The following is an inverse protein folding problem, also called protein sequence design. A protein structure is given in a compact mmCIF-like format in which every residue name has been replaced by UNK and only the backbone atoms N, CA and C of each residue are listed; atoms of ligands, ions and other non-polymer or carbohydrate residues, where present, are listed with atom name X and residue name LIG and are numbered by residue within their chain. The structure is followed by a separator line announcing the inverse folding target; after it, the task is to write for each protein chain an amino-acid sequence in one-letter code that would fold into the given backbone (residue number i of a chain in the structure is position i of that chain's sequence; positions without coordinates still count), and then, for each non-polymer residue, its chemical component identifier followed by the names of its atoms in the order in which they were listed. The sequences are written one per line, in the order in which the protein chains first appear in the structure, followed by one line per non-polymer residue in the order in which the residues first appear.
data_IF_159658979781
#
_entry.id   IF_159658979781
#
_cell.length_a   1.000
_cell.length_b   1.000
_cell.length_c   1.000
_cell.angle_alpha   90.00
_cell.angle_beta   90.00
_cell.angle_gamma   90.00
#
_symmetry.space_group_name_H-M   'P 1'
#
loop_
_entity.id
_entity.type
_entity.pdbx_description
1 polymer ?
#
# COMPACT_ATOMS: atom_id res chain seq x y z
N UNK A 1 10.99 -9.68 47.00
CA UNK A 1 9.69 -10.94 45.89
C UNK A 1 8.96 -9.74 45.41
N UNK A 2 8.93 -9.31 44.69
CA UNK A 2 8.35 -8.75 43.73
C UNK A 2 7.38 -9.21 42.44
N UNK A 3 6.29 -9.54 42.70
CA UNK A 3 5.08 -10.37 41.73
C UNK A 3 4.85 -9.28 40.70
N UNK A 4 5.16 -9.43 38.84
CA UNK A 4 4.99 -8.27 38.52
C UNK A 4 3.71 -8.61 37.37
N UNK A 5 3.32 -7.99 37.17
CA UNK A 5 1.81 -8.05 36.90
C UNK A 5 1.61 -8.83 35.21
N UNK A 6 0.89 -8.94 35.04
CA UNK A 6 0.01 -9.97 33.80
C UNK A 6 0.28 -8.85 33.11
N UNK A 7 0.45 -8.80 31.54
CA UNK A 7 -0.28 -7.74 30.77
C UNK A 7 -1.05 -8.82 29.70
N UNK A 8 -2.19 -8.64 30.05
CA UNK A 8 -3.14 -9.10 28.68
C UNK A 8 -2.86 -8.97 27.66
N UNK A 9 -2.18 -9.35 26.80
CA UNK A 9 -2.55 -9.68 25.32
C UNK A 9 -3.85 -9.55 24.27
N UNK A 10 -3.96 -8.48 23.57
CA UNK A 10 -5.61 -9.07 22.90
C UNK A 10 -4.82 -9.66 22.04
N UNK A 11 -6.59 -11.01 21.89
CA UNK A 11 -6.71 -12.21 21.37
C UNK A 11 -6.16 -11.88 19.82
N UNK A 12 -5.17 -11.97 18.96
CA UNK A 12 -5.31 -11.96 17.71
C UNK A 12 -7.13 -12.53 16.70
N UNK A 13 -7.33 -11.52 16.50
CA UNK A 13 -8.23 -11.96 15.49
C UNK A 13 -8.23 -13.27 14.25
N UNK A 14 -8.10 -14.29 14.40
CA UNK A 14 -7.70 -15.31 13.54
C UNK A 14 -9.00 -14.92 12.39
N UNK A 15 -8.57 -14.81 11.13
CA UNK A 15 -9.75 -14.73 10.08
C UNK A 15 -9.06 -16.11 9.63
N UNK A 16 -10.85 -15.79 8.96
CA UNK A 16 -10.73 -17.73 8.13
C UNK A 16 -10.37 -17.84 6.84
N UNK A 17 -8.54 -17.82 6.75
CA UNK A 17 -8.37 -18.25 5.44
C UNK A 17 -7.76 -19.63 5.98
N UNK A 18 -8.04 -20.42 4.67
CA UNK A 18 -7.86 -22.04 4.72
C UNK A 18 -6.41 -21.96 3.87
N UNK A 19 -5.33 -21.21 4.36
CA UNK A 19 -4.18 -21.40 3.11
C UNK A 19 -3.30 -22.75 4.19
N UNK A 20 -3.10 -23.59 3.77
CA UNK A 20 -2.03 -24.31 3.54
C UNK A 20 -0.74 -24.02 3.07
N UNK A 21 0.01 -24.38 3.68
CA UNK A 21 1.15 -24.09 2.97
C UNK A 21 1.64 -24.21 1.74
N UNK A 22 2.03 -23.96 0.34
CA UNK A 22 2.06 -24.05 -1.08
C UNK A 22 0.38 -23.74 -1.81
N UNK A 23 -0.49 -23.41 -1.60
CA UNK A 23 -1.90 -22.69 -1.55
C UNK A 23 -1.69 -21.08 -2.85
N UNK A 24 -2.07 -21.64 -4.23
CA UNK A 24 -1.89 -20.06 -4.09
C UNK A 24 -2.55 -19.15 -3.98
N UNK A 25 -2.07 -18.21 -3.54
CA UNK A 25 -3.03 -16.91 -3.39
C UNK A 25 -2.79 -15.80 -4.52
N UNK A 26 -4.25 -14.41 -4.24
CA UNK A 26 -4.25 -13.89 -5.36
C UNK A 26 -4.32 -12.01 -4.44
N UNK A 27 -3.98 -11.40 -4.83
CA UNK A 27 -3.39 -10.36 -4.00
C UNK A 27 -3.70 -9.45 -5.51
N UNK A 28 -4.57 -8.59 -5.62
CA UNK A 28 -5.17 -7.56 -6.94
C UNK A 28 -5.45 -6.00 -6.51
N UNK A 29 -5.27 -5.11 -7.23
CA UNK A 29 -5.50 -3.67 -7.06
C UNK A 29 -5.05 -2.86 -7.79
N UNK A 30 -5.05 -1.57 -7.45
CA UNK A 30 -4.13 -0.32 -8.29
C UNK A 30 -4.62 0.40 -7.17
N UNK A 31 -3.82 1.60 -7.33
CA UNK A 31 -4.12 2.95 -6.99
C UNK A 31 -4.76 4.17 -7.24
N UNK A 32 -5.18 5.62 -6.95
CA UNK A 32 -5.73 6.28 -7.81
C UNK A 32 -7.00 6.04 -8.51
N UNK A 33 -7.71 5.66 -7.77
CA UNK A 33 -9.45 4.93 -7.95
C UNK A 33 -10.29 6.35 -7.82
N UNK A 34 -11.56 5.97 -8.21
CA UNK A 34 -12.68 6.62 -7.77
C UNK A 34 -12.61 8.35 -8.08
N UNK A 35 -12.31 8.56 -9.02
CA UNK A 35 -12.02 10.10 -9.78
C UNK A 35 -13.73 10.26 -10.38
N UNK A 36 -14.52 9.71 -10.47
CA UNK A 36 -15.35 10.20 -11.24
C UNK A 36 -15.71 9.13 -12.57
N UNK A 37 -16.10 9.97 -13.54
CA UNK A 37 -16.31 9.55 -14.73
C UNK A 37 -16.52 8.74 -15.84
N UNK A 38 -16.31 7.61 -14.70
CA UNK A 38 -16.26 5.76 -15.49
C UNK A 38 -15.34 5.41 -15.38
N UNK A 39 -14.24 5.78 -15.56
CA UNK A 39 -13.03 5.32 -15.88
C UNK A 39 -12.80 4.13 -14.04
N UNK A 40 -12.97 4.59 -13.39
CA UNK A 40 -13.12 3.91 -11.76
C UNK A 40 -13.82 2.45 -12.39
N UNK A 41 -14.94 2.80 -12.94
CA UNK A 41 -15.54 1.26 -12.69
C UNK A 41 -15.62 0.35 -13.57
N UNK A 42 -14.17 0.79 -14.71
CA UNK A 42 -13.80 -0.27 -15.45
C UNK A 42 -12.64 -1.07 -15.07
N UNK A 43 -12.25 -0.28 -13.91
CA UNK A 43 -11.03 -1.18 -13.22
C UNK A 43 -11.70 -2.11 -11.95
N UNK A 44 -12.92 -1.41 -11.26
CA UNK A 44 -13.53 -1.78 -10.60
C UNK A 44 -14.11 -3.58 -10.93
N UNK A 45 -14.68 -3.24 -12.25
CA UNK A 45 -15.56 -4.64 -13.26
C UNK A 45 -14.29 -5.83 -13.24
N UNK A 46 -12.95 -5.66 -13.65
CA UNK A 46 -12.17 -6.67 -13.51
C UNK A 46 -11.92 -7.06 -12.25
N UNK A 47 -12.23 -6.17 -10.79
CA UNK A 47 -11.90 -7.57 -9.38
C UNK A 47 -13.89 -8.57 -9.55
N UNK A 48 -14.66 -7.86 -10.31
CA UNK A 48 -15.90 -8.80 -10.43
C UNK A 48 -15.41 -10.34 -10.77
N UNK A 49 -14.39 -10.49 -11.78
CA UNK A 49 -14.51 -12.03 -12.14
C UNK A 49 -12.71 -12.36 -11.59
N UNK A 50 -11.91 -11.40 -10.40
CA UNK A 50 -11.06 -11.87 -9.97
C UNK A 50 -11.03 -11.99 -8.56
N UNK A 51 -10.85 -13.56 -7.77
CA UNK A 51 -11.42 -13.64 -6.44
C UNK A 51 -9.57 -13.20 -5.62
N UNK A 52 -9.89 -13.65 -4.42
CA UNK A 52 -8.46 -13.53 -3.36
C UNK A 52 -9.17 -11.50 -2.86
N UNK A 53 -7.71 -11.34 -2.36
CA UNK A 53 -7.55 -10.18 -1.61
C UNK A 53 -7.90 -9.00 -2.37
N UNK A 54 -8.41 -7.42 -2.41
CA UNK A 54 -7.91 -6.29 -2.74
C UNK A 54 -7.40 -5.29 -2.05
N UNK A 55 -6.12 -4.96 -2.74
CA UNK A 55 -5.54 -3.99 -2.32
C UNK A 55 -5.77 -2.56 -2.74
N UNK A 56 -5.80 -1.49 -1.97
CA UNK A 56 -6.07 -0.06 -2.83
C UNK A 56 -4.61 0.56 -2.54
N UNK A 57 -3.85 1.47 -3.28
CA UNK A 57 -2.75 1.77 -3.07
C UNK A 57 -2.87 3.86 -2.85
N UNK A 58 -3.61 4.41 -2.12
CA UNK A 58 -3.99 5.48 -1.59
C UNK A 58 -4.75 6.11 -2.98
N UNK A 59 -5.28 7.38 -2.69
CA UNK A 59 -5.69 8.12 -3.13
C UNK A 59 -7.18 7.68 -3.46
N UNK A 60 -7.79 7.11 -2.33
CA UNK A 60 -9.35 6.29 -2.61
C UNK A 60 -10.65 6.72 -3.17
N UNK A 61 -10.93 7.83 -2.63
CA UNK A 61 -12.13 8.59 -3.26
C UNK A 61 -11.24 10.46 -3.41
N UNK A 62 -11.34 10.34 -4.65
CA UNK A 62 -11.28 12.25 -4.75
C UNK A 62 -12.41 13.01 -4.78
N UNK A 63 -12.19 14.12 -5.04
CA UNK A 63 -10.74 14.84 -4.85
C UNK A 63 -10.31 14.57 -3.47
N UNK A 64 -10.92 14.57 -2.59
CA UNK A 64 -10.68 15.55 -1.16
C UNK A 64 -10.93 13.79 0.00
N UNK A 65 -10.94 12.97 -0.52
CA UNK A 65 -11.57 11.95 0.89
C UNK A 65 -12.27 12.21 1.53
N UNK A 66 -13.25 12.83 1.43
CA UNK A 66 -14.56 13.15 2.22
C UNK A 66 -15.60 12.22 1.94
N UNK A 67 -16.07 12.06 3.44
CA UNK A 67 -17.20 10.98 3.20
C UNK A 67 -18.30 11.17 1.94
N UNK A 68 -18.38 12.06 1.69
CA UNK A 68 -19.60 12.63 0.44
C UNK A 68 -18.40 11.94 -0.85
N UNK A 69 -17.42 12.23 -1.16
CA UNK A 69 -16.19 11.54 -2.06
C UNK A 69 -16.59 9.95 -2.09
N UNK A 70 -16.15 9.50 -0.91
CA UNK A 70 -16.28 8.00 -0.46
C UNK A 70 -17.84 7.35 -1.05
N UNK A 71 -19.11 8.47 -0.09
CA UNK A 71 -20.09 7.36 -0.55
C UNK A 71 -20.32 7.74 -2.50
N UNK A 72 -19.83 8.83 -3.05
CA UNK A 72 -20.14 9.45 -4.20
C UNK A 72 -19.48 8.39 -5.51
N UNK A 73 -18.03 8.18 -5.13
CA UNK A 73 -17.71 7.35 -5.83
C UNK A 73 -16.72 6.15 -5.64
N UNK A 74 -16.18 5.65 -4.64
CA UNK A 74 -16.05 4.74 -3.80
C UNK A 74 -16.93 3.97 -3.87
N UNK A 75 -17.75 3.97 -2.97
CA UNK A 75 -18.68 3.18 -2.55
C UNK A 75 -19.81 2.60 -3.69
N UNK A 76 -20.14 2.94 -5.18
CA UNK A 76 -20.56 2.98 -5.96
C UNK A 76 -19.99 2.15 -7.16
N UNK A 77 -18.53 2.03 -7.05
CA UNK A 77 -17.33 1.50 -7.59
C UNK A 77 -16.89 0.28 -7.14
N UNK A 78 -15.64 0.69 -6.56
CA UNK A 78 -14.46 -0.21 -5.88
C UNK A 78 -15.69 -0.64 -4.87
N UNK A 79 -16.59 -0.03 -3.61
CA UNK A 79 -16.64 0.05 -2.63
C UNK A 79 -17.94 -1.76 -2.66
N UNK A 80 -18.01 -2.36 -4.08
CA UNK A 80 -19.02 -3.75 -4.03
C UNK A 80 -17.47 -4.72 -3.68
N UNK A 81 -16.56 -4.18 -3.40
CA UNK A 81 -15.02 -5.06 -2.86
C UNK A 81 -14.59 -4.69 -1.52
N UNK A 82 -15.37 -3.99 -0.93
CA UNK A 82 -15.28 -3.34 0.03
C UNK A 82 -14.44 -4.30 1.28
N UNK A 83 -14.91 -5.52 1.54
CA UNK A 83 -14.99 -6.41 2.29
C UNK A 83 -14.26 -7.48 1.92
N UNK A 84 -13.15 -7.10 1.24
CA UNK A 84 -12.41 -8.08 0.59
C UNK A 84 -10.99 -6.86 0.41
N UNK A 85 -11.40 -5.75 0.86
CA UNK A 85 -10.35 -5.04 0.45
C UNK A 85 -9.35 -4.48 1.86
N UNK A 86 -7.55 -4.61 1.85
CA UNK A 86 -6.88 -4.00 2.63
C UNK A 86 -6.44 -2.54 1.90
N UNK A 87 -7.04 -1.01 2.09
CA UNK A 87 -6.40 -0.30 1.79
C UNK A 87 -5.26 0.19 2.24
N UNK A 88 -4.19 1.08 2.15
CA UNK A 88 -3.76 2.36 2.12
C UNK A 88 -4.34 3.61 1.94
N UNK A 89 -4.32 4.36 2.69
CA UNK A 89 -4.43 6.07 2.27
C UNK A 89 -3.19 6.73 1.65
N UNK A 90 -3.81 8.14 0.87
CA UNK A 90 -2.92 8.73 -0.45
C UNK A 90 -3.21 10.42 0.41
N UNK A 91 -2.82 11.05 -0.31
CA UNK A 91 -2.31 12.40 -0.02
C UNK A 91 -4.12 13.26 -0.22
N UNK A 92 -4.97 12.40 -1.26
CA UNK A 92 -6.55 12.95 -1.25
C UNK A 92 -6.90 12.46 0.08
N UNK A 93 -6.46 11.65 0.59
CA UNK A 93 -7.15 10.72 1.36
C UNK A 93 -6.86 11.65 2.63
N UNK A 94 -5.49 12.05 3.10
CA UNK A 94 -5.34 13.39 3.97
C UNK A 94 -5.79 14.81 3.93
N UNK A 95 -7.09 14.83 2.88
CA UNK A 95 -7.58 16.42 2.79
C UNK A 95 -8.77 16.82 3.28
N UNK A 96 -8.84 15.74 4.04
CA UNK A 96 -9.57 15.89 4.96
C UNK A 96 -9.25 15.65 6.68
N UNK A 97 -9.25 16.48 7.99
CA UNK A 97 -8.55 16.81 9.19
C UNK A 97 -7.96 15.42 9.54
N UNK A 98 -6.76 14.95 9.70
CA UNK A 98 -6.11 13.70 9.93
C UNK A 98 -6.78 12.58 9.37
N UNK A 99 -7.12 12.88 7.54
CA UNK A 99 -7.56 11.31 6.80
C UNK A 99 -8.72 10.92 7.23
N UNK A 100 -9.67 11.98 8.37
CA UNK A 100 -10.77 11.34 8.79
C UNK A 100 -12.05 11.21 8.13
N UNK A 101 -11.77 11.05 6.75
CA UNK A 101 -13.17 10.60 5.86
C UNK A 101 -12.21 9.01 5.13
N UNK A 102 -11.26 9.03 5.10
CA UNK A 102 -10.31 7.44 5.21
C UNK A 102 -10.85 6.53 6.43
N UNK A 103 -10.80 7.08 7.85
CA UNK A 103 -10.58 6.02 8.41
C UNK A 103 -12.13 5.85 8.66
N UNK A 104 -13.04 7.24 8.82
CA UNK A 104 -14.03 6.61 9.19
C UNK A 104 -14.73 5.66 8.03
N UNK A 105 -14.57 5.79 6.51
CA UNK A 105 -14.92 4.90 5.73
C UNK A 105 -14.72 3.35 5.74
N UNK A 106 -13.41 3.18 5.70
CA UNK A 106 -12.73 1.80 6.11
C UNK A 106 -13.07 1.13 7.39
N UNK A 107 -12.90 1.77 8.58
CA UNK A 107 -13.00 1.58 9.87
C UNK A 107 -11.75 0.58 10.38
N UNK A 108 -12.02 -0.07 10.77
CA UNK A 108 -10.98 -1.64 11.05
C UNK A 108 -9.84 -1.97 9.70
N UNK A 109 -10.81 -1.94 8.57
CA UNK A 109 -9.69 -2.11 7.29
C UNK A 109 -8.39 -1.53 7.22
N UNK A 110 -8.81 -0.55 8.24
CA UNK A 110 -7.99 0.41 7.75
C UNK A 110 -6.25 0.56 8.89
N UNK A 111 -6.14 -0.39 9.49
CA UNK A 111 -5.65 -0.99 10.26
C UNK A 111 -5.80 -0.22 12.04
N UNK A 112 -5.32 0.20 12.99
CA UNK A 112 -5.34 0.46 14.02
C UNK A 112 -5.80 1.87 13.71
N UNK A 113 -6.88 2.40 14.63
CA UNK A 113 -7.65 4.03 14.44
C UNK A 113 -6.59 4.77 14.49
N UNK A 114 -6.34 5.45 13.92
CA UNK A 114 -6.04 6.98 13.36
C UNK A 114 -4.28 6.69 12.64
N UNK A 115 -3.80 5.29 12.64
CA UNK A 115 -2.47 4.73 12.42
C UNK A 115 -2.26 4.77 10.72
N UNK A 116 -3.02 4.11 10.31
CA UNK A 116 -2.75 4.08 8.66
C UNK A 116 -2.14 2.77 8.51
N UNK A 117 -1.34 2.11 9.31
CA UNK A 117 -0.67 1.13 9.42
C UNK A 117 -0.94 -0.06 9.24
N UNK A 118 -0.35 -1.19 9.16
CA UNK A 118 -0.78 -2.49 9.37
C UNK A 118 -0.70 -3.42 8.50
N UNK A 119 -0.09 -4.84 9.02
CA UNK A 119 0.14 -5.71 8.34
C UNK A 119 -0.22 -7.34 8.30
N UNK A 120 -0.40 -8.25 7.71
CA UNK A 120 -1.61 -9.53 7.25
C UNK A 120 -0.80 -10.69 6.98
N UNK A 121 -0.69 -11.53 6.71
CA UNK A 121 -0.65 -12.63 6.49
C UNK A 121 -1.23 -13.62 5.11
N UNK A 122 -1.07 -13.60 4.55
CA UNK A 122 -1.42 -14.02 3.02
C UNK A 122 -0.88 -14.99 2.50
N UNK A 123 -1.11 -16.39 2.78
CA UNK A 123 -0.55 -17.62 2.47
C UNK A 123 0.98 -17.28 2.95
N UNK A 124 2.20 -17.91 2.22
CA UNK A 124 3.50 -17.72 2.66
C UNK A 124 3.84 -16.13 2.83
N UNK A 125 3.28 -15.44 2.37
CA UNK A 125 3.15 -13.92 2.30
C UNK A 125 2.91 -13.30 3.74
N UNK A 126 4.07 -12.25 4.14
CA UNK A 126 3.81 -11.08 5.11
C UNK A 126 3.25 -9.97 4.40
N UNK A 127 2.18 -9.76 4.45
CA UNK A 127 1.92 -8.32 3.69
C UNK A 127 1.91 -7.08 4.49
N UNK A 128 2.66 -5.98 4.29
CA UNK A 128 2.78 -4.27 5.04
C UNK A 128 2.35 -3.44 4.07
N UNK A 129 0.92 -2.85 4.51
CA UNK A 129 0.34 -1.04 4.23
C UNK A 129 0.71 -0.62 5.36
N UNK A 130 1.54 0.74 4.85
CA UNK A 130 2.23 1.31 5.40
C UNK A 130 1.51 3.11 5.12
N UNK A 131 1.71 3.83 5.36
CA UNK A 131 0.56 5.43 5.76
C UNK A 131 1.80 6.40 5.53
N UNK A 132 2.37 6.65 4.15
CA UNK A 132 3.18 7.82 3.99
C UNK A 132 2.75 9.26 4.01
N UNK A 133 1.62 9.59 4.53
CA UNK A 133 1.35 10.79 4.98
C UNK A 133 1.52 11.00 6.34
N UNK A 134 1.76 10.33 6.94
CA UNK A 134 2.37 10.52 8.37
C UNK A 134 4.11 10.67 8.46
N UNK A 135 4.62 10.55 9.45
CA UNK A 135 5.98 10.25 9.75
C UNK A 135 6.76 9.60 9.20
N UNK A 136 7.07 9.08 8.43
CA UNK A 136 8.49 8.08 8.00
C UNK A 136 9.24 8.19 7.74
N UNK A 137 10.38 9.09 8.99
CA UNK A 137 11.34 9.23 9.76
C UNK A 137 11.87 8.01 10.01
N UNK A 138 13.46 7.85 10.18
CA UNK A 138 14.16 6.76 11.36
C UNK A 138 13.57 7.43 12.54
N UNK A 139 13.24 6.29 13.38
CA UNK A 139 12.64 6.82 14.83
C UNK A 139 11.28 7.23 14.87
N UNK A 140 10.37 7.36 13.75
CA UNK A 140 9.01 7.45 14.01
C UNK A 140 8.15 6.60 14.53
N UNK A 141 7.08 6.53 14.79
CA UNK A 141 6.12 5.35 15.46
C UNK A 141 6.23 4.01 14.56
N UNK A 142 5.99 4.81 13.19
CA UNK A 142 5.60 3.80 11.92
C UNK A 142 7.04 2.92 11.83
N UNK A 143 8.20 3.70 11.33
CA UNK A 143 9.25 3.18 11.26
C UNK A 143 9.44 2.20 12.21
N UNK A 144 9.78 2.62 13.49
CA UNK A 144 10.04 1.55 14.65
C UNK A 144 8.90 0.50 14.96
N UNK A 145 7.91 0.45 14.56
CA UNK A 145 6.64 -0.44 14.18
C UNK A 145 6.96 -1.29 12.89
N UNK A 146 7.43 -0.81 12.12
CA UNK A 146 7.73 -1.69 10.71
C UNK A 146 8.58 -2.23 10.86
N UNK A 147 10.07 -2.22 11.94
CA UNK A 147 11.17 -2.64 11.26
C UNK A 147 10.93 -3.86 12.99
N UNK A 148 10.05 -4.01 13.85
CA UNK A 148 9.57 -4.94 14.84
C UNK A 148 8.98 -5.65 13.96
N UNK A 149 7.95 -5.46 13.44
CA UNK A 149 6.97 -5.92 12.41
C UNK A 149 8.07 -7.29 11.32
N UNK A 150 8.62 -6.24 10.74
CA UNK A 150 9.75 -7.63 10.11
C UNK A 150 10.63 -8.27 10.77
N UNK A 151 11.35 -7.76 12.06
CA UNK A 151 12.30 -8.87 12.81
C UNK A 151 11.10 -10.19 13.37
N UNK A 152 9.89 -10.09 13.42
CA UNK A 152 9.10 -10.70 13.95
C UNK A 152 8.47 -12.13 12.72
N UNK A 153 8.62 -11.80 11.82
CA UNK A 153 8.39 -12.37 10.32
C UNK A 153 9.43 -12.70 9.51
N UNK A 154 10.39 -13.20 9.99
CA UNK A 154 12.04 -13.19 9.19
C UNK A 154 11.42 -14.66 8.13
N UNK A 155 11.01 -15.28 8.36
CA UNK A 155 10.17 -16.16 7.40
C UNK A 155 9.09 -16.80 6.65
N UNK A 156 8.88 -15.65 5.88
CA UNK A 156 7.76 -15.05 4.93
C UNK A 156 8.36 -14.56 3.88
N UNK A 157 8.03 -14.58 2.51
CA UNK A 157 8.41 -13.78 1.84
C UNK A 157 7.18 -12.26 2.00
N UNK A 158 7.58 -11.21 1.70
CA UNK A 158 7.92 -9.62 2.47
C UNK A 158 7.31 -9.25 1.22
N UNK A 159 6.22 -8.10 1.12
CA UNK A 159 5.28 -7.32 0.28
C UNK A 159 5.33 -6.00 1.32
N UNK A 160 5.22 -5.04 0.99
CA UNK A 160 4.83 -3.31 1.21
C UNK A 160 4.32 -3.15 0.32
N UNK A 161 3.49 -1.73 0.78
CA UNK A 161 2.45 -1.10 -0.62
C UNK A 161 2.23 -0.15 0.67
N UNK A 162 2.23 1.69 -0.29
CA UNK A 162 1.79 2.28 -0.03
C UNK A 162 1.87 3.56 -0.92
N UNK A 163 1.35 4.58 -0.29
CA UNK A 163 0.98 5.46 -1.79
C UNK A 163 2.25 6.01 -2.42
N UNK A 164 2.76 7.45 -2.15
CA UNK A 164 4.06 7.53 -2.98
C UNK A 164 5.07 7.00 -3.04
N UNK A 165 5.84 6.58 -4.35
CA UNK A 165 6.76 5.83 -4.19
C UNK A 165 8.01 6.64 -4.13
N UNK A 166 9.54 5.84 -3.87
CA UNK A 166 10.70 6.61 -3.63
C UNK A 166 11.10 6.67 -5.29
N UNK A 167 10.94 5.35 -6.18
CA UNK A 167 11.15 5.47 -7.74
C UNK A 167 9.92 5.76 -8.83
N UNK A 168 9.95 6.63 -9.65
CA UNK A 168 9.23 6.63 -10.46
C UNK A 168 9.26 7.53 -11.64
N UNK A 169 9.30 7.25 -12.94
CA UNK A 169 9.57 8.60 -14.03
C UNK A 169 8.57 9.25 -14.81
N UNK A 170 7.41 9.36 -13.95
CA UNK A 170 6.17 10.38 -14.13
C UNK A 170 7.31 11.96 -14.14
N UNK A 171 6.34 12.41 -15.02
CA UNK A 171 6.32 13.75 -15.58
C UNK A 171 5.77 15.01 -14.46
N UNK A 172 4.57 14.25 -14.11
CA UNK A 172 3.83 15.07 -12.97
C UNK A 172 4.52 15.02 -11.64
N UNK A 173 4.55 14.29 -10.72
CA UNK A 173 5.19 14.12 -9.29
C UNK A 173 6.48 13.19 -9.08
N UNK A 174 6.97 13.16 -10.54
CA UNK A 174 7.88 12.37 -10.58
C UNK A 174 9.23 12.62 -9.44
N UNK A 175 9.78 11.40 -8.83
CA UNK A 175 11.16 11.94 -7.83
C UNK A 175 10.77 12.57 -6.47
N UNK A 176 9.85 12.95 -5.96
CA UNK A 176 9.33 14.08 -5.18
C UNK A 176 9.71 13.38 -3.68
N UNK A 177 9.39 12.18 -3.68
CA UNK A 177 9.29 11.57 -2.28
C UNK A 177 10.51 10.99 -1.57
N UNK A 178 11.24 11.86 -1.47
CA UNK A 178 12.32 11.34 -0.78
C UNK A 178 12.63 11.05 0.70
N UNK A 179 11.14 11.46 1.24
CA UNK A 179 11.04 11.27 2.80
C UNK A 179 10.55 9.56 3.17
N UNK A 180 9.81 8.92 1.87
CA UNK A 180 9.79 7.14 2.18
C UNK A 180 11.08 6.98 2.28
N UNK A 181 12.52 7.01 1.93
CA UNK A 181 13.63 6.42 2.28
C UNK A 181 13.65 5.78 2.97
N UNK A 182 13.28 6.00 4.49
CA UNK A 182 13.70 5.06 5.50
C UNK A 182 12.82 3.96 5.49
N UNK A 183 11.78 4.37 5.14
CA UNK A 183 10.75 2.95 4.90
C UNK A 183 11.29 2.06 3.95
N UNK A 184 11.83 2.32 3.03
CA UNK A 184 12.25 1.70 2.18
C UNK A 184 13.92 0.76 2.45
N UNK A 185 14.35 1.77 3.39
CA UNK A 185 15.81 0.95 3.98
C UNK A 185 15.56 0.31 5.53
N UNK A 186 14.40 0.49 5.69
CA UNK A 186 13.84 -0.60 7.00
C UNK A 186 13.32 -2.12 6.21
N UNK A 187 12.81 -1.95 4.88
CA UNK A 187 12.43 -3.23 4.13
C UNK A 187 13.43 -3.53 3.63
N UNK A 188 14.31 -3.22 3.15
CA UNK A 188 15.72 -3.70 2.16
C UNK A 188 16.34 -4.26 3.37
N UNK A 189 16.86 -3.25 4.89
CA UNK A 189 17.32 -4.32 5.71
C UNK A 189 17.15 -5.94 5.79
N UNK A 190 15.79 -5.83 5.80
CA UNK A 190 14.85 -7.36 5.89
C UNK A 190 14.61 -7.63 5.32
N UNK A 191 14.72 -7.55 3.44
CA UNK A 191 15.06 -8.54 2.92
C UNK A 191 13.43 -8.47 1.86
N UNK A 192 13.04 -7.52 1.73
CA UNK A 192 11.57 -7.48 1.41
C UNK A 192 11.36 -7.56 -0.40
N UNK A 193 10.86 -8.27 -0.50
CA UNK A 193 10.56 -8.29 -2.12
C UNK A 193 10.38 -7.30 -2.89
N UNK A 194 9.24 -6.98 -2.64
CA UNK A 194 8.41 -6.36 -3.23
C UNK A 194 7.48 -5.04 -3.06
N UNK A 195 7.26 -3.76 -3.70
CA UNK A 195 6.98 -2.67 -3.54
C UNK A 195 5.93 -2.32 -4.17
N UNK A 196 4.69 -1.54 -3.66
CA UNK A 196 3.56 -1.81 -4.82
C UNK A 196 3.41 -0.12 -3.97
N UNK A 197 3.37 0.88 -5.19
CA UNK A 197 2.90 2.35 -4.98
C UNK A 197 1.87 2.59 -6.02
N UNK A 198 1.34 3.91 -5.62
CA UNK A 198 0.21 4.67 -6.60
C UNK A 198 0.88 5.93 -7.06
N UNK A 199 0.02 7.05 -7.07
CA UNK A 199 0.42 8.30 -7.16
C UNK A 199 0.71 9.04 -8.17
N UNK A 200 1.43 8.56 -8.80
CA UNK A 200 1.59 8.56 -10.12
C UNK A 200 0.78 7.98 -11.10
N UNK A 201 0.07 8.54 -11.61
CA UNK A 201 -0.73 7.98 -12.49
C UNK A 201 -0.17 7.06 -13.93
N UNK A 202 0.73 6.13 -14.03
CA UNK A 202 1.30 5.32 -14.61
C UNK A 202 1.68 3.78 -13.81
N UNK A 203 1.61 2.82 -15.53
CA UNK A 203 2.21 1.84 -14.44
C UNK A 203 3.55 1.39 -14.66
N UNK A 204 4.55 1.49 -13.94
CA UNK A 204 6.09 1.44 -14.02
C UNK A 204 6.43 0.20 -13.21
N UNK A 205 7.56 -0.59 -13.67
CA UNK A 205 7.93 -1.33 -13.09
C UNK A 205 9.47 -1.66 -13.14
N UNK A 206 10.34 -1.50 -11.62
CA UNK A 206 11.41 -1.33 -11.89
C UNK A 206 12.19 -2.90 -11.80
N UNK A 207 13.58 -3.34 -12.00
CA UNK A 207 14.60 -3.94 -11.59
C UNK A 207 15.11 -4.17 -9.95
N UNK A 208 15.24 -4.92 -9.42
CA UNK A 208 15.66 -5.14 -7.91
C UNK A 208 16.56 -4.05 -7.93
N UNK A 209 16.50 -3.31 -6.80
CA UNK A 209 17.63 -2.17 -6.66
C UNK A 209 17.36 -1.53 -4.97
N UNK A 210 18.42 -1.14 -5.05
CA UNK A 210 18.91 -0.64 -3.18
C UNK A 210 18.09 0.44 -3.20
N UNK A 211 17.88 1.24 -1.59
CA UNK A 211 17.18 2.03 -1.37
C UNK A 211 17.99 3.46 -1.63
N UNK A 212 19.12 3.42 -2.09
CA UNK A 212 19.81 4.34 -3.08
C UNK A 212 19.45 4.52 -4.86
N UNK A 213 18.67 3.78 -5.48
CA UNK A 213 18.42 3.07 -6.32
C UNK A 213 19.79 2.97 -7.38
N UNK A 214 20.74 1.77 -6.60
CA UNK A 214 21.93 1.12 -7.63
C UNK A 214 21.03 -0.59 -7.54
N UNK A 215 21.42 -0.72 -8.85
CA UNK A 215 20.87 -1.91 -9.12
C UNK A 215 21.34 -3.07 -8.25
N UNK A 216 20.88 -4.01 -7.46
CA UNK A 216 21.06 -5.08 -6.62
C UNK A 216 20.25 -6.39 -7.18
N UNK A 217 20.37 -7.32 -8.09
CA UNK A 217 19.44 -8.43 -8.38
C UNK A 217 19.56 -9.64 -7.07
N UNK A 218 20.61 -9.24 -6.10
CA UNK A 218 20.46 -10.38 -5.07
C UNK A 218 19.53 -9.89 -3.83
N UNK A 219 19.67 -9.11 -3.47
CA UNK A 219 19.26 -8.64 -2.05
C UNK A 219 17.97 -7.30 -2.95
N UNK A 220 17.67 -6.90 -3.86
CA UNK A 220 17.25 -5.31 -4.31
C UNK A 220 15.54 -5.99 -3.78
N UNK A 221 15.04 -4.24 -4.23
CA UNK A 221 13.63 -4.62 -3.89
C UNK A 221 13.09 -4.43 -5.24
N UNK A 222 11.95 -5.02 -5.99
CA UNK A 222 11.28 -5.07 -6.73
C UNK A 222 9.91 -3.54 -6.70
N UNK A 223 9.93 -2.32 -7.15
CA UNK A 223 9.30 -1.61 -6.90
C UNK A 223 8.19 -1.39 -8.59
N UNK A 224 7.09 -1.25 -8.18
CA UNK A 224 5.64 -1.25 -8.83
C UNK A 224 4.75 0.00 -9.22
N UNK A 225 4.98 0.58 -9.49
CA UNK A 225 4.00 1.94 -9.90
C UNK A 225 2.94 1.72 -10.68
N UNK A 226 1.54 1.48 -10.08
CA UNK A 226 0.12 0.96 -10.56
C UNK A 226 -0.87 1.95 -10.02
N UNK A 227 -0.63 3.41 -10.18
CA UNK A 227 -1.62 4.68 -10.20
C UNK A 227 -2.56 4.70 -11.22
N UNK A 228 -2.86 3.38 -11.71
CA UNK A 228 -3.53 3.49 -13.61
C UNK A 228 -5.44 2.78 -12.64
N UNK A 229 -5.65 3.45 -11.74
CA UNK A 229 -7.03 2.83 -11.13
C UNK A 229 -8.05 3.33 -11.71
N UNK A 230 -7.63 4.71 -11.67
CA UNK A 230 -9.13 5.42 -12.43
C UNK A 230 -9.03 7.24 -13.01
N UNK A 231 -7.81 7.77 -12.49
CA UNK A 231 -7.23 8.97 -12.70
C UNK A 231 -6.69 9.14 -13.79
N UNK A 232 -6.72 10.24 -14.06
CA UNK A 232 -6.29 11.03 -15.81
C UNK A 232 -4.82 10.48 -15.91
N UNK A 233 -4.63 9.04 -16.58
CA UNK A 233 -2.98 9.08 -16.85
C UNK A 233 -2.15 9.80 -17.26
N UNK A 234 -0.64 9.81 -16.72
CA UNK A 234 0.65 10.90 -16.55
C UNK A 234 1.43 10.36 -17.60
N UNK A 235 2.20 10.32 -18.45
CA UNK A 235 2.97 10.33 -19.48
C UNK A 235 4.52 10.45 -18.83
N UNK A 236 5.51 8.94 -19.17
CA UNK A 236 6.62 8.82 -18.89
C UNK A 236 7.67 9.05 -20.04
N UNK A 237 8.36 10.35 -19.89
CA UNK A 237 9.31 10.96 -20.98
C UNK A 237 11.16 10.38 -21.02
N UNK A 238 11.41 10.36 -19.83
CA UNK A 238 12.67 9.85 -19.49
C UNK A 238 12.63 8.53 -18.41
N UNK A 239 12.81 7.45 -18.61
CA UNK A 239 12.74 6.21 -17.91
C UNK A 239 14.01 6.55 -16.35
N UNK A 240 13.93 6.48 -15.72
CA UNK A 240 14.71 6.40 -14.71
C UNK A 240 15.61 5.23 -14.48
N UNK A 241 16.89 4.59 -14.34
CA UNK A 241 17.58 4.10 -13.85
C UNK A 241 16.85 2.87 -13.41
N UNK A 242 16.94 1.45 -14.04
CA UNK A 242 16.85 0.11 -13.64
C UNK A 242 14.97 -0.32 -14.05
N UNK A 243 14.44 1.17 -14.89
CA UNK A 243 13.48 1.13 -15.57
C UNK A 243 13.03 0.21 -16.40
N UNK A 244 12.35 -1.05 -16.48
CA UNK A 244 12.08 -2.38 -16.71
C UNK A 244 10.87 -2.01 -18.09
N UNK A 245 9.74 -2.04 -17.25
CA UNK A 245 8.56 -1.69 -17.82
C UNK A 245 7.75 -0.32 -17.56
N UNK A 246 7.05 0.73 -18.46
CA UNK A 246 6.46 1.69 -18.16
C UNK A 246 5.31 1.64 -19.09
N UNK A 247 3.82 2.52 -19.19
CA UNK A 247 3.35 3.07 -19.83
C UNK A 247 3.06 4.08 -19.14
#
# INVERSE_FOLDING_TARGET
AQSSPDVIRPAAITDLGDGSPGSTVVFVGAGDIAVGGGSQEATARLLDGIPGTVFTLGDNAYPDGTASNYATYYDPSWGRHKARTKPCPGNHDYHTANGAGYFTYFGSLAGPSGQGYYSFDLGDWHIISLDGEISTAVGSPQEVWLRADLAAHTNQCCLAYWHEPLFDSGNIHGGQSQYVQPLWQALYDYHAEIILNGHEHIYERFAPQTPGGAADPANGIREFIVGTGGAGLYTVTTPKPNSEVHN
#
